data_IF_712478760663
#
_entry.id   IF_712478760663
#
_cell.length_a   1.000
_cell.length_b   1.000
_cell.length_c   1.000
_cell.angle_alpha   90.00
_cell.angle_beta   90.00
_cell.angle_gamma   90.00
#
_symmetry.space_group_name_H-M   'P 1'
#
loop_
_entity.id
_entity.type
_entity.pdbx_description
1 polymer ?
#
# COMPACT_ATOMS: atom_id res chain seq x y z
N UNK A 1 1.11 -1.11 -12.96
CA UNK A 1 2.27 -1.67 -11.96
C UNK A 1 1.44 -1.37 -10.38
N UNK A 2 1.37 -1.75 -9.64
CA UNK A 2 1.06 -1.48 -8.19
C UNK A 2 2.34 -2.46 -7.35
N UNK A 3 2.87 -1.39 -6.30
CA UNK A 3 4.04 -1.30 -5.31
C UNK A 3 3.05 -2.27 -4.42
N UNK A 4 1.71 -2.09 -4.02
CA UNK A 4 1.11 -2.75 -2.67
C UNK A 4 -0.41 -3.17 -2.96
N UNK A 5 -0.92 -4.37 -2.94
CA UNK A 5 -2.31 -4.75 -3.05
C UNK A 5 -2.77 -4.99 -1.75
N UNK A 6 -3.83 -3.87 -1.20
CA UNK A 6 -5.05 -4.44 -0.47
C UNK A 6 -5.55 -5.74 -0.35
N UNK A 7 -6.22 -6.66 0.84
CA UNK A 7 -7.00 -7.73 0.65
C UNK A 7 -8.48 -6.96 0.33
N UNK A 8 -8.75 -6.30 -1.01
CA UNK A 8 -10.41 -5.95 -0.98
C UNK A 8 -11.04 -6.50 -1.74
N UNK A 9 -12.21 -6.87 -1.48
CA UNK A 9 -12.90 -7.41 -2.65
C UNK A 9 -12.94 -6.12 -3.67
N UNK A 10 -12.31 -6.81 -4.51
CA UNK A 10 -12.42 -5.83 -6.04
C UNK A 10 -14.22 -7.02 -6.39
N UNK A 11 -14.76 -5.89 -7.06
CA UNK A 11 -16.09 -5.91 -7.95
C UNK A 11 -15.73 -6.69 -8.98
N UNK A 12 -14.58 -6.59 -9.48
CA UNK A 12 -14.09 -7.58 -11.03
C UNK A 12 -12.50 -8.14 -10.43
N UNK A 13 -12.27 -9.26 -11.35
CA UNK A 13 -10.87 -9.80 -11.17
C UNK A 13 -10.13 -8.78 -11.47
N UNK A 14 -9.38 -7.95 -10.25
CA UNK A 14 -8.13 -6.69 -11.59
C UNK A 14 -6.73 -7.68 -11.57
N UNK A 15 -6.50 -7.65 -12.90
CA UNK A 15 -5.17 -8.86 -12.89
C UNK A 15 -4.31 -7.35 -12.85
N UNK A 16 -3.23 -7.68 -12.30
CA UNK A 16 -2.24 -6.71 -12.24
C UNK A 16 -1.35 -7.42 -12.70
N UNK A 17 -0.29 -7.11 -13.81
CA UNK A 17 0.77 -7.37 -14.30
C UNK A 17 2.09 -7.00 -13.41
N UNK A 18 2.05 -5.87 -12.74
CA UNK A 18 3.11 -6.06 -11.91
C UNK A 18 2.92 -5.53 -10.95
N UNK A 19 2.83 -6.66 -9.84
CA UNK A 19 2.61 -6.29 -7.92
C UNK A 19 3.81 -6.43 -7.35
N UNK A 20 4.03 -6.04 -6.54
CA UNK A 20 5.19 -5.73 -5.77
C UNK A 20 4.35 -6.66 -4.58
N UNK A 21 3.98 -6.37 -3.30
CA UNK A 21 3.54 -6.95 -2.61
C UNK A 21 1.74 -7.03 -2.32
N UNK A 22 0.93 -8.03 -1.65
CA UNK A 22 -0.26 -7.83 -0.96
C UNK A 22 0.42 -7.96 0.49
N UNK A 23 -0.69 -6.30 0.87
CA UNK A 23 -0.16 -6.46 2.36
C UNK A 23 -1.73 -6.29 2.81
N UNK A 24 -2.05 -6.76 4.18
CA UNK A 24 -3.18 -6.97 5.14
C UNK A 24 -3.98 -5.35 4.82
N UNK A 25 -5.31 -5.13 5.28
CA UNK A 25 -6.04 -4.13 5.38
C UNK A 25 -5.56 -3.08 6.33
N UNK A 26 -4.44 -2.78 6.87
CA UNK A 26 -4.04 -1.42 7.82
C UNK A 26 -3.78 -0.52 6.78
N UNK A 27 -3.73 0.93 7.50
CA UNK A 27 -3.13 2.20 7.13
C UNK A 27 -1.35 2.33 7.07
N UNK A 28 -1.32 2.10 6.15
CA UNK A 28 0.35 2.10 5.88
C UNK A 28 0.87 3.48 5.19
N UNK A 29 2.27 3.56 6.04
CA UNK A 29 2.54 4.92 5.33
C UNK A 29 4.37 4.78 4.85
N UNK A 30 5.46 5.27 4.82
CA UNK A 30 6.40 5.46 4.51
C UNK A 30 7.39 5.42 2.69
N UNK A 31 7.46 4.83 2.33
CA UNK A 31 8.46 5.09 0.90
C UNK A 31 7.54 5.93 -0.01
N UNK A 32 7.37 6.94 0.16
CA UNK A 32 6.45 7.95 -0.59
C UNK A 32 4.98 8.02 -0.25
N UNK A 33 4.10 6.68 0.75
CA UNK A 33 2.63 6.89 1.60
C UNK A 33 3.33 8.12 2.35
N UNK A 34 1.99 8.81 2.56
CA UNK A 34 1.83 9.59 3.90
C UNK A 34 0.45 9.51 4.64
N UNK A 35 0.33 10.17 5.64
CA UNK A 35 -0.52 10.57 6.66
C UNK A 35 -0.45 12.04 6.76
N UNK A 36 -1.83 13.01 6.67
CA UNK A 36 -1.88 14.45 6.54
C UNK A 36 -0.42 15.03 5.85
N UNK A 37 0.09 14.42 4.92
CA UNK A 37 1.29 14.93 4.29
C UNK A 37 2.85 14.66 4.88
N UNK A 38 2.54 13.86 6.18
CA UNK A 38 3.90 13.15 6.88
C UNK A 38 4.39 12.08 6.73
N UNK A 39 5.57 11.42 6.93
CA UNK A 39 5.74 10.07 6.86
C UNK A 39 6.48 10.09 5.65
N UNK A 40 6.25 10.08 4.39
CA UNK A 40 6.92 10.44 3.00
C UNK A 40 7.92 9.71 2.87
N UNK A 41 8.86 10.36 3.43
CA UNK A 41 10.51 10.36 3.37
C UNK A 41 11.10 8.63 4.41
N UNK A 42 9.97 8.27 5.17
CA UNK A 42 10.52 7.01 5.33
C UNK A 42 11.21 5.58 4.75
N UNK A 43 12.38 5.27 5.28
CA UNK A 43 13.19 4.41 4.31
C UNK A 43 12.23 3.37 4.27
N UNK A 44 11.27 2.65 4.95
CA UNK A 44 10.29 1.99 4.78
C UNK A 44 9.02 2.03 5.04
N UNK A 45 8.20 0.82 4.84
CA UNK A 45 6.80 0.38 5.38
C UNK A 45 6.37 0.43 6.29
N UNK A 46 5.40 1.25 7.18
CA UNK A 46 5.38 1.17 8.27
C UNK A 46 3.95 0.74 8.60
N UNK A 47 3.18 0.28 9.66
CA UNK A 47 1.87 -0.06 9.96
C UNK A 47 1.51 1.52 10.69
N UNK A 48 0.27 2.46 10.54
CA UNK A 48 -0.16 3.66 11.36
C UNK A 48 -0.99 2.35 12.17
N UNK A 49 -0.67 2.13 13.53
CA UNK A 49 -1.57 2.11 14.81
C UNK A 49 -2.50 3.54 15.07
#
# INVERSE_FOLDING_TARGET
AALLLKPLPFQNDLEINYLGFKVPDEFLVGYGLDYDGLGRNLPGIYIRH
#
